data_IF_051254910679
#
_entry.id   IF_051254910679
#
_cell.length_a   1.000
_cell.length_b   1.000
_cell.length_c   1.000
_cell.angle_alpha   90.00
_cell.angle_beta   90.00
_cell.angle_gamma   90.00
#
_symmetry.space_group_name_H-M   'P 1'
#
loop_
_entity.id
_entity.type
_entity.pdbx_description
1 polymer ?
#
# COMPACT_ATOMS: atom_id res chain seq x y z
N UNK A 1 17.63 8.21 -1.84
CA UNK A 1 19.01 7.56 -1.45
C UNK A 1 19.14 7.66 -0.15
N UNK A 2 19.28 9.17 0.62
CA UNK A 2 19.59 9.12 1.81
C UNK A 2 18.79 8.92 3.14
N UNK A 3 17.48 8.60 2.84
CA UNK A 3 15.97 7.96 3.27
C UNK A 3 16.14 6.70 3.84
N UNK A 4 16.69 6.43 2.24
CA UNK A 4 16.69 4.43 2.58
C UNK A 4 17.93 4.36 3.66
N UNK A 5 18.95 5.01 3.53
CA UNK A 5 20.41 4.58 4.69
C UNK A 5 19.74 4.84 5.97
N UNK A 6 18.84 5.88 6.28
CA UNK A 6 18.39 5.97 7.27
C UNK A 6 17.37 5.17 8.18
N UNK A 7 16.67 4.75 7.12
CA UNK A 7 15.67 3.09 7.61
C UNK A 7 16.54 2.04 7.57
N UNK A 8 17.78 1.42 7.09
CA UNK A 8 18.38 0.49 7.09
C UNK A 8 19.31 0.51 8.87
N UNK A 9 19.44 1.86 8.68
CA UNK A 9 20.66 2.37 10.34
C UNK A 9 19.27 1.74 11.51
N UNK A 10 18.30 2.19 11.47
CA UNK A 10 17.22 2.15 12.17
C UNK A 10 16.72 0.82 12.74
N UNK A 11 16.53 0.38 11.57
CA UNK A 11 15.93 -1.21 11.32
C UNK A 11 17.08 -2.41 11.85
N UNK A 12 18.50 -2.38 11.55
CA UNK A 12 19.67 -2.84 12.37
C UNK A 12 20.03 -2.29 13.54
N UNK A 13 19.81 -1.06 14.29
CA UNK A 13 19.83 -0.59 15.64
C UNK A 13 18.85 -1.10 16.61
N UNK A 14 16.72 -1.44 15.65
CA UNK A 14 16.17 -2.07 16.21
C UNK A 14 16.69 -3.83 16.63
N UNK A 15 17.44 -4.30 15.47
CA UNK A 15 17.31 -5.38 15.57
C UNK A 15 18.74 -5.88 16.35
N UNK A 16 19.25 -4.70 16.89
CA UNK A 16 20.73 -5.54 17.50
C UNK A 16 20.46 -5.56 18.82
N UNK A 17 19.21 -4.44 19.38
CA UNK A 17 18.74 -3.96 20.45
C UNK A 17 17.92 -5.16 20.55
N UNK A 18 17.19 -5.74 20.16
CA UNK A 18 16.04 -7.18 20.24
C UNK A 18 17.11 -8.22 20.47
N UNK A 19 18.57 -8.83 20.30
CA UNK A 19 19.24 -9.86 20.08
C UNK A 19 19.73 -9.47 21.55
N UNK A 20 20.11 -8.73 22.30
CA UNK A 20 20.29 -8.38 23.30
C UNK A 20 19.77 -8.68 24.41
N UNK A 21 18.40 -8.76 24.51
CA UNK A 21 17.36 -9.41 25.37
C UNK A 21 17.10 -10.62 25.30
N UNK A 22 17.20 -11.85 26.43
CA UNK A 22 18.24 -13.17 26.33
C UNK A 22 16.16 -13.59 26.62
N UNK A 23 15.35 -12.97 27.21
CA UNK A 23 13.87 -13.27 27.57
C UNK A 23 12.79 -13.08 26.30
N UNK A 24 13.49 -12.51 25.20
CA UNK A 24 12.39 -12.36 24.12
C UNK A 24 12.97 -13.78 23.31
N UNK A 25 11.58 -14.09 22.67
CA UNK A 25 12.44 -14.91 21.20
C UNK A 25 12.41 -14.04 20.00
N UNK A 26 13.87 -14.14 20.05
CA UNK A 26 14.44 -13.29 18.97
C UNK A 26 13.49 -13.07 17.57
N UNK A 27 13.47 -14.64 16.81
CA UNK A 27 12.27 -15.07 15.49
C UNK A 27 10.58 -14.02 15.59
N UNK A 28 10.30 -13.90 17.09
CA UNK A 28 8.91 -12.85 16.91
C UNK A 28 9.28 -11.98 17.69
N UNK A 29 10.32 -11.07 17.96
CA UNK A 29 10.74 -9.77 17.75
C UNK A 29 11.08 -9.52 16.60
N UNK A 30 11.59 -10.16 15.65
CA UNK A 30 11.92 -9.74 13.80
C UNK A 30 11.13 -9.54 13.61
N UNK A 31 9.39 -10.63 13.46
CA UNK A 31 8.43 -10.10 12.61
C UNK A 31 7.31 -9.26 13.37
N UNK A 32 7.75 -8.73 14.62
CA UNK A 32 7.01 -7.60 15.12
C UNK A 32 7.58 -6.03 14.44
N UNK A 33 9.19 -6.39 14.65
CA UNK A 33 10.01 -5.03 14.24
C UNK A 33 9.78 -4.90 12.85
N UNK A 34 9.97 -5.81 11.67
CA UNK A 34 9.38 -5.97 10.42
C UNK A 34 7.87 -5.82 10.18
N UNK A 35 7.02 -5.92 10.69
CA UNK A 35 5.56 -5.23 10.63
C UNK A 35 5.56 -4.28 10.63
N UNK A 36 5.98 -3.58 12.21
CA UNK A 36 5.96 -2.02 11.96
C UNK A 36 6.19 -1.01 11.30
N UNK A 37 7.51 -1.64 11.03
CA UNK A 37 8.54 -0.94 10.25
C UNK A 37 6.97 -0.90 8.40
N UNK A 38 7.48 -1.95 8.18
CA UNK A 38 5.93 -2.00 7.01
C UNK A 38 4.84 -1.34 7.05
N UNK A 39 4.45 -1.14 7.95
CA UNK A 39 3.15 -0.57 8.40
C UNK A 39 3.82 1.56 8.54
N UNK A 40 4.87 1.42 9.34
CA UNK A 40 5.20 2.77 9.43
C UNK A 40 5.15 4.29 8.39
N UNK A 41 4.25 5.10 8.82
CA UNK A 41 4.00 5.91 7.47
C UNK A 41 5.29 6.52 6.60
N UNK A 42 6.21 6.99 6.96
CA UNK A 42 7.13 7.49 6.84
C UNK A 42 7.69 6.35 5.39
N UNK A 43 7.42 5.03 5.58
CA UNK A 43 7.83 4.12 5.05
C UNK A 43 6.84 3.50 3.70
N UNK A 44 5.14 4.44 3.97
CA UNK A 44 4.64 4.10 2.48
C UNK A 44 4.99 4.95 2.16
N UNK A 45 4.90 6.27 2.40
CA UNK A 45 4.85 7.42 1.72
C UNK A 45 5.58 7.64 0.78
N UNK A 46 7.14 6.88 1.09
CA UNK A 46 7.81 7.03 0.39
C UNK A 46 8.42 5.69 -1.15
N UNK A 47 7.55 4.85 -0.53
CA UNK A 47 7.36 3.94 -1.43
C UNK A 47 6.11 3.86 -2.25
N UNK A 48 4.75 4.70 -1.58
CA UNK A 48 3.77 4.71 -2.48
C UNK A 48 4.62 6.32 -3.89
N UNK A 49 5.07 7.18 -2.96
CA UNK A 49 5.78 8.21 -4.09
C UNK A 49 7.00 7.64 -5.37
N UNK A 50 7.52 6.64 -5.35
CA UNK A 50 8.45 5.85 -6.16
C UNK A 50 7.25 5.22 -6.73
N UNK A 51 6.30 4.64 -6.50
CA UNK A 51 5.14 3.42 -7.14
C UNK A 51 4.60 4.60 -8.40
N UNK A 52 3.83 5.88 -8.16
CA UNK A 52 3.21 6.95 -8.95
C UNK A 52 4.53 7.29 -9.36
N UNK A 53 5.58 7.77 -9.12
CA UNK A 53 6.35 8.87 -10.10
C UNK A 53 6.96 7.72 -10.97
N UNK A 54 6.99 5.82 -11.03
CA UNK A 54 7.25 5.32 -11.79
C UNK A 54 6.41 4.83 -12.81
N UNK A 55 5.17 4.74 -12.41
CA UNK A 55 4.01 4.60 -12.90
C UNK A 55 3.79 5.70 -14.09
N UNK A 56 3.84 6.98 -13.54
CA UNK A 56 3.36 7.88 -14.65
C UNK A 56 4.74 8.13 -15.30
N UNK A 57 5.97 8.22 -15.49
CA UNK A 57 6.88 8.07 -16.08
C UNK A 57 7.16 6.99 -17.28
N UNK A 58 6.98 6.36 -17.03
CA UNK A 58 7.37 4.47 -17.47
C UNK A 58 6.10 3.81 -17.71
N UNK A 59 5.26 3.66 -17.50
CA UNK A 59 3.96 2.83 -17.55
C UNK A 59 2.85 3.38 -18.27
N UNK A 60 2.20 4.42 -17.67
CA UNK A 60 1.16 5.25 -17.86
C UNK A 60 1.35 5.85 -19.34
N UNK A 61 1.93 5.78 -19.78
CA UNK A 61 2.36 5.81 -21.91
C UNK A 61 1.59 4.75 -22.24
N UNK A 62 2.13 3.48 -21.72
CA UNK A 62 1.81 1.56 -22.15
C UNK A 62 0.94 1.80 -23.25
N UNK A 63 0.39 0.82 -23.97
CA UNK A 63 -0.86 0.30 -24.80
C UNK A 63 -1.66 1.56 -24.70
N UNK A 64 -1.05 2.72 -25.30
CA UNK A 64 -1.59 4.00 -25.68
C UNK A 64 -2.47 4.65 -24.64
N UNK A 65 -1.57 4.64 -23.74
CA UNK A 65 -2.24 5.52 -22.31
C UNK A 65 -3.61 4.44 -21.60
N UNK A 66 -3.49 2.75 -21.44
CA UNK A 66 -4.55 2.37 -21.42
C UNK A 66 -4.08 1.02 -20.30
N UNK A 67 -2.41 1.39 -20.04
CA UNK A 67 -1.51 0.31 -19.12
C UNK A 67 -2.24 0.83 -17.75
N UNK A 68 -2.14 -0.69 -17.34
CA UNK A 68 -2.16 -0.27 -15.56
C UNK A 68 -1.16 -1.31 -15.05
N UNK A 69 -1.30 -1.04 -13.66
CA UNK A 69 -0.20 -1.11 -12.64
C UNK A 69 -0.85 -2.34 -11.25
N UNK A 70 -0.70 -3.20 -11.09
CA UNK A 70 -0.98 -3.80 -9.48
C UNK A 70 0.05 -4.04 -8.14
N UNK A 71 -0.24 -3.74 -7.01
CA UNK A 71 0.73 -3.36 -6.21
C UNK A 71 0.28 -4.24 -5.14
N UNK A 72 0.86 -5.57 -4.79
CA UNK A 72 1.20 -6.33 -4.31
C UNK A 72 1.29 -5.79 -2.85
N UNK A 73 0.73 -6.46 -1.55
CA UNK A 73 0.85 -5.63 -0.25
C UNK A 73 1.01 -6.87 0.74
N UNK A 74 1.96 -6.52 1.53
CA UNK A 74 1.47 -8.31 2.78
C UNK A 74 0.68 -8.34 3.51
N UNK A 75 -0.50 -7.42 3.76
CA UNK A 75 -1.06 -7.35 4.82
C UNK A 75 -2.53 -5.96 3.94
N UNK A 76 -3.68 -6.79 4.93
CA UNK A 76 -4.77 -5.70 4.60
C UNK A 76 -4.82 -4.11 5.02
N UNK A 77 -3.71 -4.37 6.15
CA UNK A 77 -3.76 -3.16 7.01
C UNK A 77 -2.75 -2.11 6.20
N UNK A 78 -1.42 -3.04 5.39
CA UNK A 78 -0.72 -2.24 4.66
C UNK A 78 -0.99 -1.88 3.38
N UNK A 79 -2.48 -2.06 2.78
CA UNK A 79 -3.00 -1.94 1.36
C UNK A 79 -3.96 -0.83 2.13
N UNK A 80 -5.04 -0.44 2.95
CA UNK A 80 -5.31 0.66 3.53
C UNK A 80 -4.93 1.77 3.35
N UNK A 81 -3.36 1.87 4.26
CA UNK A 81 -2.41 2.47 4.55
C UNK A 81 -1.56 3.30 3.18
N UNK A 82 -1.34 2.02 2.04
CA UNK A 82 -1.00 2.31 0.61
C UNK A 82 -2.08 3.23 0.01
N UNK A 83 -3.50 3.19 0.28
CA UNK A 83 -4.31 3.67 -0.54
C UNK A 83 -4.60 5.35 0.20
N UNK A 84 -4.61 4.90 1.53
CA UNK A 84 -4.39 6.66 2.03
C UNK A 84 -3.66 7.49 1.73
N UNK A 85 -2.32 7.21 1.48
CA UNK A 85 -1.11 7.87 0.70
C UNK A 85 -0.65 7.68 -0.12
N UNK A 86 -1.55 7.12 -1.22
CA UNK A 86 -1.92 7.48 -2.63
C UNK A 86 -2.57 8.22 -2.73
N UNK A 87 -3.74 7.89 -2.53
CA UNK A 87 -4.61 9.43 -2.86
C UNK A 87 -4.36 10.71 -2.26
N UNK A 88 -3.53 10.65 -1.15
CA UNK A 88 -3.45 12.18 -0.44
C UNK A 88 -1.68 12.45 -1.40
N UNK A 89 -1.25 11.65 -1.47
CA UNK A 89 0.06 12.22 -2.80
C UNK A 89 -0.26 12.61 -4.28
N UNK A 90 -1.35 12.03 -4.77
CA UNK A 90 -1.74 12.07 -5.97
C UNK A 90 -3.01 13.73 -5.85
N UNK A 91 -3.51 14.11 -4.72
CA UNK A 91 -3.78 15.07 -4.58
C UNK A 91 -3.39 16.26 -4.49
N UNK A 92 -2.01 16.03 -3.62
CA UNK A 92 -0.79 16.56 -3.22
C UNK A 92 -0.03 17.30 -4.63
N UNK A 93 0.20 16.41 -5.28
CA UNK A 93 0.72 16.39 -7.06
C UNK A 93 -0.24 17.01 -8.09
N UNK A 94 -1.51 16.79 -7.74
CA UNK A 94 -2.65 17.83 -8.88
C UNK A 94 -2.57 16.56 -9.93
N UNK A 95 -2.28 14.96 -9.79
CA UNK A 95 -2.44 14.18 -10.86
C UNK A 95 -4.13 13.41 -11.10
N UNK A 96 -4.42 14.19 -11.42
CA UNK A 96 -5.63 13.82 -11.63
C UNK A 96 -6.17 12.78 -12.32
N UNK A 97 -5.54 12.56 -13.12
CA UNK A 97 -5.27 11.25 -14.60
C UNK A 97 -5.30 9.40 -13.70
N UNK A 98 -4.67 9.84 -12.33
CA UNK A 98 -4.01 8.49 -11.35
C UNK A 98 -5.04 8.28 -10.18
N UNK A 99 -5.64 7.08 -10.26
CA UNK A 99 -6.51 6.73 -9.40
C UNK A 99 -6.17 5.29 -9.15
N UNK A 100 -6.24 5.13 -7.61
CA UNK A 100 -6.12 3.40 -7.12
C UNK A 100 -7.08 3.09 -6.68
N UNK A 101 -7.59 1.98 -6.96
CA UNK A 101 -8.65 1.13 -6.51
C UNK A 101 -7.85 0.00 -5.21
N UNK A 102 -8.38 -0.02 -4.08
CA UNK A 102 -7.97 -0.88 -2.56
C UNK A 102 -8.22 -2.30 -3.53
N UNK A 103 -8.42 -3.86 -3.11
CA UNK A 103 -8.94 -4.75 -2.93
C UNK A 103 -8.05 -5.73 -1.71
N UNK A 104 -9.21 -5.82 -0.61
CA UNK A 104 -9.15 -7.12 0.27
C UNK A 104 -10.31 -7.54 0.45
N UNK A 105 -10.26 -8.68 1.82
CA UNK A 105 -11.34 -9.38 2.18
C UNK A 105 -11.77 -8.92 3.63
N UNK A 106 -13.20 -8.73 3.75
CA UNK A 106 -13.56 -8.74 5.51
C UNK A 106 -13.40 -6.90 5.28
N UNK A 107 -13.20 -6.84 6.76
CA UNK A 107 -13.23 -4.95 7.41
C UNK A 107 -11.26 -5.32 8.10
N UNK A 108 -11.00 -3.57 8.25
CA UNK A 108 -9.87 -4.08 8.85
C UNK A 108 -9.82 -2.71 9.91
N UNK A 109 -9.73 -2.91 10.94
CA UNK A 109 -9.44 -1.38 12.28
C UNK A 109 -8.43 -1.39 12.69
N UNK A 110 -7.40 -0.70 13.07
CA UNK A 110 -6.10 -0.25 13.57
C UNK A 110 -6.45 0.16 14.82
N UNK A 111 -4.95 0.09 15.84
CA UNK A 111 -5.16 -0.19 17.52
C UNK A 111 -3.57 0.40 17.79
N UNK A 112 -4.06 1.08 18.95
CA UNK A 112 -2.77 1.81 19.24
C UNK A 112 -0.77 0.93 19.36
N UNK A 113 -1.41 -0.18 19.06
CA UNK A 113 -0.02 -1.19 18.85
C UNK A 113 0.29 -0.86 17.21
N UNK A 114 -0.44 -0.31 16.67
CA UNK A 114 -0.47 -0.25 15.01
C UNK A 114 0.25 1.21 14.82
N UNK A 115 1.97 1.13 14.15
CA UNK A 115 2.74 2.52 14.44
C UNK A 115 1.62 3.56 13.51
N UNK A 116 1.88 4.83 14.40
CA UNK A 116 1.15 6.17 13.29
C UNK A 116 -0.11 5.93 13.25
N UNK A 117 -0.96 5.04 14.05
CA UNK A 117 -2.38 4.76 13.61
C UNK A 117 -3.26 5.55 14.27
N UNK A 118 -2.94 6.56 15.59
CA UNK A 118 -3.78 7.24 16.64
C UNK A 118 -4.73 8.01 15.67
N UNK A 119 -4.22 8.54 14.81
CA UNK A 119 -5.89 9.35 13.45
C UNK A 119 -6.87 7.88 13.11
N UNK A 120 -6.36 6.74 12.73
CA UNK A 120 -7.14 5.83 11.65
C UNK A 120 -7.63 4.24 13.24
N UNK A 121 -7.63 4.59 14.67
CA UNK A 121 -8.51 4.23 15.58
C UNK A 121 -9.60 4.37 15.91
N UNK A 122 -10.71 3.21 15.92
CA UNK A 122 -11.96 3.45 15.49
C UNK A 122 -12.24 3.51 14.44
N UNK A 123 -11.62 3.59 13.25
CA UNK A 123 -12.29 3.36 11.93
C UNK A 123 -12.52 2.45 11.64
N UNK A 124 -13.30 2.04 11.05
CA UNK A 124 -13.38 0.57 9.92
C UNK A 124 -13.11 0.80 8.47
N UNK A 125 -12.38 0.01 7.91
CA UNK A 125 -12.11 0.45 6.65
C UNK A 125 -12.61 -1.04 5.87
N UNK A 126 -13.21 -1.23 4.35
CA UNK A 126 -13.81 -1.84 3.97
C UNK A 126 -13.34 -1.48 2.16
N UNK A 127 -13.74 -2.72 1.68
CA UNK A 127 -13.50 -2.06 -0.17
C UNK A 127 -14.71 -1.60 -0.23
N UNK A 128 -16.05 -1.39 0.26
CA UNK A 128 -16.64 -0.75 -0.24
C UNK A 128 -16.68 0.81 0.30
N UNK A 129 -15.47 1.25 1.69
CA UNK A 129 -15.75 2.57 1.33
C UNK A 129 -14.56 3.40 1.54
N UNK A 130 -13.52 2.22 0.93
CA UNK A 130 -12.00 2.92 0.39
C UNK A 130 -12.27 3.14 -1.01
N UNK A 131 -13.71 2.73 -1.74
CA UNK A 131 -13.54 3.06 -2.82
C UNK A 131 -15.25 3.41 -3.50
N UNK A 132 -15.10 4.81 -3.26
CA UNK A 132 -16.26 5.06 -3.46
C UNK A 132 -16.93 5.66 -4.63
N UNK A 133 -15.88 5.63 -5.61
CA UNK A 133 -16.27 5.79 -6.81
C UNK A 133 -16.67 4.45 -7.82
N UNK A 134 -16.86 3.20 -7.18
CA UNK A 134 -16.93 2.24 -7.58
C UNK A 134 -18.34 2.08 -8.29
N UNK A 135 -19.67 3.22 -7.19
CA UNK A 135 -21.14 3.03 -7.34
C UNK A 135 -21.60 1.79 -7.55
N UNK A 136 -21.08 0.69 -6.98
CA UNK A 136 -21.48 -0.88 -6.61
C UNK A 136 -21.49 -1.54 -8.37
N UNK A 137 -20.16 -1.18 -8.98
CA UNK A 137 -19.83 -1.91 -10.14
C UNK A 137 -18.72 -3.16 -9.64
N UNK A 138 -19.10 -4.00 -10.62
CA UNK A 138 -17.74 -4.80 -10.08
C UNK A 138 -16.12 -4.17 -10.38
N UNK A 139 -15.72 -5.00 -9.47
CA UNK A 139 -13.85 -4.42 -9.20
C UNK A 139 -13.50 -4.43 -10.43
N UNK A 140 -13.32 -6.08 -11.05
CA UNK A 140 -12.51 -5.92 -12.59
C UNK A 140 -13.34 -5.13 -13.89
N UNK A 141 -14.16 -5.16 -13.88
CA UNK A 141 -15.37 -4.22 -15.10
C UNK A 141 -14.46 -2.94 -14.67
N UNK A 142 -15.07 -2.53 -13.49
CA UNK A 142 -13.98 -1.03 -12.58
C UNK A 142 -12.37 -0.45 -13.07
N UNK A 143 -11.92 -1.74 -12.98
CA UNK A 143 -10.40 -1.55 -13.10
C UNK A 143 -10.16 -1.44 -14.65
N UNK A 144 -11.06 -1.97 -15.80
CA UNK A 144 -10.55 -2.49 -16.80
C UNK A 144 -11.17 -0.95 -17.51
N UNK A 145 -11.91 -0.33 -17.00
CA UNK A 145 -12.31 1.28 -17.35
C UNK A 145 -11.25 2.02 -17.25
N UNK A 146 -11.15 3.53 -17.48
CA UNK A 146 -9.96 4.48 -17.73
C UNK A 146 -10.04 4.91 -16.07
N UNK A 147 -11.40 4.73 -15.35
CA UNK A 147 -11.36 4.90 -14.00
C UNK A 147 -10.47 5.38 -13.19
N UNK A 148 -9.60 4.10 -13.24
CA UNK A 148 -8.32 3.21 -12.21
C UNK A 148 -7.58 2.74 -13.00
N UNK A 149 -6.34 3.27 -12.62
CA UNK A 149 -4.86 3.45 -13.51
C UNK A 149 -4.06 2.35 -12.59
N UNK A 150 -4.79 2.03 -11.13
CA UNK A 150 -3.52 1.10 -10.00
C UNK A 150 -4.48 0.47 -9.32
N UNK A 151 -3.93 -0.81 -8.72
CA UNK A 151 -4.68 -1.50 -8.00
C UNK A 151 -3.83 -2.10 -6.84
N UNK A 152 -4.51 -1.64 -5.44
CA UNK A 152 -3.36 -2.06 -4.65
C UNK A 152 -4.02 -3.37 -3.70
N UNK A 153 -4.05 -4.36 -3.42
CA UNK A 153 -4.34 -5.59 -3.36
C UNK A 153 -3.53 -6.24 -2.22
N UNK A 154 -4.13 -6.87 -0.87
CA UNK A 154 -4.23 -8.02 -0.17
C UNK A 154 -5.10 -8.95 -0.47
N UNK A 155 -3.76 -10.36 -0.30
CA UNK A 155 -4.62 -11.49 -0.54
C UNK A 155 -6.26 -11.88 -1.51
N UNK A 156 -6.05 -10.90 -2.46
CA UNK A 156 -6.91 -10.75 -3.77
C UNK A 156 -6.46 -10.53 -4.69
N UNK A 157 -7.20 -11.16 -5.68
CA UNK A 157 -6.59 -10.76 -7.48
C UNK A 157 -4.71 -11.37 -7.36
N UNK A 158 -4.04 -11.66 -6.65
CA UNK A 158 -2.63 -12.22 -6.45
C UNK A 158 -2.84 -12.92 -7.78
N UNK A 159 -3.49 -14.16 -8.22
CA UNK A 159 -3.55 -15.68 -8.52
C UNK A 159 -4.80 -15.36 -9.59
N UNK A 160 -5.08 -15.54 -10.85
CA UNK A 160 -6.49 -15.90 -11.64
C UNK A 160 -7.11 -14.32 -12.25
N UNK A 161 -6.00 -13.47 -12.14
CA UNK A 161 -6.17 -12.01 -12.40
C UNK A 161 -5.79 -11.81 -13.39
N UNK A 162 -6.71 -12.26 -14.88
CA UNK A 162 -6.49 -11.87 -16.10
C UNK A 162 -7.06 -10.82 -16.40
N UNK A 163 -5.89 -9.64 -16.45
CA UNK A 163 -5.95 -8.49 -17.41
C UNK A 163 -4.85 -8.04 -17.87
N UNK A 164 -5.41 -7.55 -19.30
CA UNK A 164 -4.65 -7.49 -20.52
C UNK A 164 -3.55 -6.65 -20.36
N UNK A 165 -4.12 -5.09 -19.72
CA UNK A 165 -3.60 -3.91 -19.26
C UNK A 165 -2.61 -3.42 -18.66
N UNK A 166 -2.35 -5.06 -17.70
CA UNK A 166 -1.79 -4.95 -16.52
C UNK A 166 -0.05 -5.07 -17.25
N UNK A 167 0.96 -4.05 -16.88
CA UNK A 167 2.24 -3.27 -17.31
C UNK A 167 2.98 -3.44 -16.22
N UNK A 168 2.52 -3.51 -14.92
CA UNK A 168 3.71 -3.74 -14.05
C UNK A 168 2.72 -3.75 -12.13
#
# INVERSE_FOLDING_TARGET
LKNYTNYKVVYKLTQKLASKDHEVDAKKAKVKVNQWVRLHDHNISQKVKVIIEHFKKNVMGLLGGQAKAMVVTSSRKEAVRYKLAFDKYVTEQGYQSIQAMVAFSGEVEFNDSDPNSSALVGQKFTEHNMNPNLKGREMRKAFDSDDYQVMLVANKFQTGFDQPKLCA
#
